data_IF_050331447921
#
_entry.id   IF_050331447921
#
_cell.length_a   1.000
_cell.length_b   1.000
_cell.length_c   1.000
_cell.angle_alpha   90.00
_cell.angle_beta   90.00
_cell.angle_gamma   90.00
#
_symmetry.space_group_name_H-M   'P 1'
#
loop_
_entity.id
_entity.type
_entity.pdbx_description
1 polymer ?
#
# COMPACT_ATOMS: atom_id res chain seq x y z
N UNK A 1 7.10 -0.63 -20.97
CA UNK A 1 6.51 -0.14 -21.88
C UNK A 1 5.25 1.22 -21.62
N UNK A 2 5.50 2.60 -21.77
CA UNK A 2 6.45 3.44 -22.45
C UNK A 2 6.31 4.45 -21.32
N UNK A 3 7.83 4.98 -20.71
CA UNK A 3 8.17 6.33 -19.99
C UNK A 3 7.64 7.36 -21.41
N UNK A 4 6.65 7.65 -22.36
CA UNK A 4 7.04 8.75 -23.07
C UNK A 4 8.00 10.02 -22.24
N UNK A 5 9.19 10.49 -22.69
CA UNK A 5 9.95 11.17 -22.22
C UNK A 5 9.58 12.48 -21.33
N UNK A 6 9.13 12.69 -20.29
CA UNK A 6 8.99 13.87 -20.15
C UNK A 6 9.58 15.10 -19.90
N UNK A 7 11.10 15.15 -20.59
CA UNK A 7 12.21 15.88 -20.86
C UNK A 7 11.61 16.55 -22.39
N UNK A 8 10.55 16.05 -23.17
CA UNK A 8 10.49 16.46 -24.56
C UNK A 8 9.10 16.97 -24.31
N UNK A 9 7.94 16.82 -22.97
CA UNK A 9 7.18 17.04 -23.20
C UNK A 9 6.84 19.04 -22.59
N UNK A 10 8.22 19.10 -21.62
CA UNK A 10 9.04 20.41 -20.61
C UNK A 10 9.10 20.87 -22.27
N UNK A 11 10.18 20.70 -23.10
CA UNK A 11 10.66 21.50 -23.82
C UNK A 11 9.48 22.01 -24.80
N UNK A 12 8.47 20.86 -25.40
CA UNK A 12 7.67 21.42 -25.95
C UNK A 12 6.51 22.62 -25.54
N UNK A 13 6.15 22.77 -23.83
CA UNK A 13 5.41 23.11 -23.37
C UNK A 13 6.17 25.19 -23.07
N UNK A 14 7.31 24.85 -22.60
CA UNK A 14 8.84 25.80 -22.73
C UNK A 14 8.68 27.20 -24.09
N UNK A 15 8.46 26.02 -24.94
CA UNK A 15 8.69 26.63 -26.40
C UNK A 15 7.18 27.34 -26.67
N UNK A 16 6.10 27.08 -26.52
CA UNK A 16 4.85 27.80 -26.50
C UNK A 16 4.57 28.65 -25.20
N UNK A 17 5.14 28.33 -24.23
CA UNK A 17 5.40 29.77 -23.35
C UNK A 17 5.86 31.02 -23.90
N UNK A 18 6.72 30.50 -24.45
CA UNK A 18 8.19 31.16 -24.85
C UNK A 18 7.09 32.76 -26.23
N UNK A 19 6.67 32.11 -26.37
CA UNK A 19 5.34 32.70 -28.22
C UNK A 19 4.02 33.34 -27.27
N UNK A 20 4.05 33.50 -26.33
CA UNK A 20 3.25 34.08 -25.13
C UNK A 20 3.47 35.53 -24.64
N UNK A 21 2.52 36.13 -24.87
CA UNK A 21 2.76 37.69 -23.54
C UNK A 21 3.52 37.51 -22.20
N UNK A 22 3.63 38.15 -21.20
CA UNK A 22 3.78 37.69 -19.65
C UNK A 22 2.61 38.09 -19.32
N UNK A 23 0.99 38.97 -19.39
CA UNK A 23 0.20 38.41 -19.27
C UNK A 23 -0.79 36.83 -19.78
N UNK A 24 -0.29 36.81 -20.60
CA UNK A 24 -0.98 35.23 -20.69
C UNK A 24 -0.66 34.03 -19.98
N UNK A 25 0.95 34.05 -20.25
CA UNK A 25 2.04 33.11 -19.22
C UNK A 25 1.21 32.98 -17.66
N UNK A 26 0.91 34.30 -17.24
CA UNK A 26 0.50 34.20 -15.77
C UNK A 26 -0.64 33.89 -15.31
N UNK A 27 -2.16 34.18 -16.43
CA UNK A 27 -2.75 33.56 -16.96
C UNK A 27 -2.74 32.23 -16.73
N UNK A 28 -1.99 31.48 -17.47
CA UNK A 28 -1.56 29.93 -17.66
C UNK A 28 -1.20 29.70 -16.38
N UNK A 29 -0.35 30.22 -15.66
CA UNK A 29 0.11 29.75 -14.49
C UNK A 29 -0.65 30.08 -13.25
N UNK A 30 -1.69 30.45 -13.12
CA UNK A 30 -2.76 31.10 -11.59
C UNK A 30 -3.79 29.92 -12.34
N UNK A 31 -4.09 29.27 -13.61
CA UNK A 31 -4.97 28.54 -14.22
C UNK A 31 -4.55 26.97 -13.48
N UNK A 32 -2.99 27.14 -13.85
CA UNK A 32 -2.74 25.68 -13.69
C UNK A 32 -2.16 25.15 -12.26
N UNK A 33 -2.11 26.80 -11.05
CA UNK A 33 -1.85 26.77 -9.88
C UNK A 33 -3.45 26.26 -9.37
N UNK A 34 -4.64 26.62 -9.51
CA UNK A 34 -6.12 26.39 -9.02
C UNK A 34 -6.26 24.87 -9.44
N UNK A 35 -5.84 24.51 -10.68
CA UNK A 35 -5.93 23.30 -11.30
C UNK A 35 -5.16 22.39 -10.45
N UNK A 36 -3.98 22.24 -10.17
CA UNK A 36 -3.01 21.90 -9.39
C UNK A 36 -2.95 21.85 -8.20
N UNK A 37 -3.40 23.03 -7.70
CA UNK A 37 -3.80 23.24 -5.99
C UNK A 37 -4.88 22.33 -5.42
N UNK A 38 -5.74 21.65 -6.46
CA UNK A 38 -6.81 20.60 -6.17
C UNK A 38 -6.33 19.30 -6.20
N UNK A 39 -5.28 19.28 -6.59
CA UNK A 39 -4.80 17.54 -6.52
C UNK A 39 -4.66 17.23 -5.23
N UNK A 40 -5.78 16.64 -4.75
CA UNK A 40 -5.59 16.16 -3.30
C UNK A 40 -4.34 15.20 -2.95
N UNK A 41 -3.62 15.86 -1.98
CA UNK A 41 -2.84 15.35 -1.61
C UNK A 41 -3.19 14.50 -0.33
N UNK A 42 -3.16 13.48 -0.51
CA UNK A 42 -3.19 12.14 0.78
C UNK A 42 -2.83 12.97 2.07
N UNK A 43 -3.52 13.66 2.59
CA UNK A 43 -3.15 14.99 3.73
C UNK A 43 -3.35 13.39 4.90
N UNK A 44 -2.18 13.22 5.04
CA UNK A 44 -2.04 12.19 6.77
C UNK A 44 -2.83 12.79 8.01
N UNK A 45 -3.50 12.19 8.66
CA UNK A 45 -3.88 12.78 9.99
C UNK A 45 -2.85 12.78 10.97
N UNK A 46 -2.35 13.60 11.31
CA UNK A 46 -1.80 14.10 12.79
C UNK A 46 -2.05 12.90 14.01
N UNK A 47 -1.29 13.15 14.99
CA UNK A 47 -1.39 12.50 16.59
C UNK A 47 -2.66 13.24 17.15
N UNK A 48 -2.57 14.65 16.62
CA UNK A 48 -3.50 15.55 17.32
C UNK A 48 -4.97 15.31 16.51
N UNK A 49 -4.97 15.14 15.33
CA UNK A 49 -6.12 15.67 14.69
C UNK A 49 -6.96 13.84 14.79
N UNK A 50 -6.03 13.05 15.46
CA UNK A 50 -6.18 11.61 15.50
C UNK A 50 -7.07 11.66 17.12
N UNK A 51 -6.54 12.28 18.45
CA UNK A 51 -7.04 12.45 18.90
C UNK A 51 -8.27 13.78 19.44
N UNK A 52 -8.45 14.85 18.75
CA UNK A 52 -9.74 15.21 18.25
C UNK A 52 -10.67 14.51 17.62
N UNK A 53 -10.03 13.90 16.60
CA UNK A 53 -11.28 12.54 15.85
C UNK A 53 -11.82 11.54 17.08
N UNK A 54 -10.83 10.57 18.16
CA UNK A 54 -11.20 10.24 19.17
C UNK A 54 -12.39 10.53 20.27
N UNK A 55 -12.09 12.14 20.59
CA UNK A 55 -13.07 12.90 21.28
C UNK A 55 -14.35 13.08 20.66
N UNK A 56 -14.24 13.64 19.52
CA UNK A 56 -15.56 13.73 18.71
C UNK A 56 -15.99 12.64 18.22
N UNK A 57 -15.94 11.47 18.23
CA UNK A 57 -16.55 10.34 17.98
C UNK A 57 -17.22 9.35 19.20
N UNK A 58 -16.32 10.14 20.59
CA UNK A 58 -17.10 9.49 21.95
C UNK A 58 -18.41 10.51 22.13
N UNK A 59 -18.18 11.26 21.81
CA UNK A 59 -18.95 12.70 22.14
C UNK A 59 -20.34 12.36 21.00
N UNK A 60 -20.32 12.39 19.65
CA UNK A 60 -21.19 12.42 18.89
C UNK A 60 -21.46 11.04 18.48
N UNK A 61 -20.96 9.88 18.55
CA UNK A 61 -21.09 8.88 17.99
C UNK A 61 -20.56 8.30 17.03
N UNK A 62 -20.75 7.32 16.93
CA UNK A 62 -20.34 6.97 15.12
C UNK A 62 -21.39 6.68 13.63
N UNK A 63 -22.24 7.57 13.70
CA UNK A 63 -23.75 7.70 12.99
C UNK A 63 -23.31 9.28 11.88
N UNK A 64 -22.84 10.21 12.93
CA UNK A 64 -23.21 11.83 12.27
C UNK A 64 -21.71 12.15 11.68
N UNK A 65 -21.06 11.78 11.11
CA UNK A 65 -20.00 12.45 10.26
C UNK A 65 -19.20 13.55 9.73
N UNK A 66 -20.70 13.98 9.66
CA UNK A 66 -20.92 15.36 9.15
C UNK A 66 -20.62 16.31 10.60
N UNK A 67 -21.19 16.54 11.65
CA UNK A 67 -21.15 17.07 13.00
C UNK A 67 -19.61 17.04 12.65
N UNK A 68 -18.91 16.13 12.99
CA UNK A 68 -17.54 15.10 13.18
C UNK A 68 -16.56 15.92 12.43
N UNK A 69 -17.13 16.33 11.10
CA UNK A 69 -15.97 16.90 10.47
C UNK A 69 -16.18 18.59 10.27
N UNK A 70 -17.19 19.09 10.70
CA UNK A 70 -17.47 20.21 10.78
C UNK A 70 -16.85 21.21 11.88
N UNK A 71 -16.28 19.87 13.15
CA UNK A 71 -15.36 20.42 14.22
C UNK A 71 -13.80 19.85 14.16
N UNK A 72 -13.47 19.57 12.69
CA UNK A 72 -12.01 19.36 12.44
C UNK A 72 -11.64 20.07 11.38
N UNK A 73 -10.60 20.47 11.44
CA UNK A 73 -10.19 21.46 10.49
C UNK A 73 -9.65 20.86 9.07
N UNK A 74 -10.02 21.37 8.10
CA UNK A 74 -9.88 20.91 6.81
C UNK A 74 -9.67 18.75 6.07
N UNK A 75 -10.84 18.80 7.19
CA UNK A 75 -11.24 16.87 6.93
C UNK A 75 -12.64 16.89 6.73
N UNK A 76 -13.48 16.39 5.54
CA UNK A 76 -14.13 16.11 5.12
C UNK A 76 -14.83 14.90 5.99
N UNK A 77 -16.20 14.51 6.20
CA UNK A 77 -16.98 13.68 6.73
C UNK A 77 -16.32 12.12 6.49
N UNK A 78 -16.00 12.05 4.89
CA UNK A 78 -15.52 10.75 4.80
C UNK A 78 -14.02 10.56 5.22
N UNK A 79 -13.30 11.69 5.53
CA UNK A 79 -12.31 10.87 5.62
C UNK A 79 -12.49 11.20 7.12
N UNK A 80 -12.83 11.89 7.65
CA UNK A 80 -13.11 11.24 9.18
C UNK A 80 -13.33 9.50 9.37
N UNK A 81 -14.57 9.30 8.55
CA UNK A 81 -15.28 8.27 8.58
C UNK A 81 -13.86 6.98 8.48
N UNK A 82 -13.44 7.53 7.38
CA UNK A 82 -12.42 6.37 6.95
C UNK A 82 -10.81 6.23 7.78
N UNK A 83 -10.87 7.40 8.17
CA UNK A 83 -9.61 7.59 9.25
C UNK A 83 -10.38 6.35 10.77
N UNK A 84 -11.36 6.36 11.01
CA UNK A 84 -12.18 6.18 12.61
C UNK A 84 -12.15 4.27 12.36
N UNK A 85 -12.91 4.12 11.06
CA UNK A 85 -12.83 2.75 10.91
C UNK A 85 -11.76 1.83 10.41
N UNK A 86 -10.72 2.42 9.64
CA UNK A 86 -9.45 1.86 9.48
C UNK A 86 -8.60 1.92 10.02
N UNK A 87 -8.45 2.66 11.68
CA UNK A 87 -7.23 2.87 12.29
C UNK A 87 -7.28 3.08 13.64
N UNK A 88 -8.62 4.12 13.65
CA UNK A 88 -8.91 4.35 15.18
C UNK A 88 -9.90 3.64 15.96
N UNK A 89 -10.74 3.33 15.32
CA UNK A 89 -11.78 2.12 16.40
C UNK A 89 -11.15 1.12 17.12
N UNK A 90 -11.63 0.78 18.28
CA UNK A 90 -11.11 -0.21 19.20
C UNK A 90 -10.90 -1.54 18.43
N UNK A 91 -11.91 -1.72 17.30
CA UNK A 91 -12.62 -3.23 16.47
C UNK A 91 -11.34 -2.98 15.66
N UNK A 92 -10.49 -2.24 15.37
CA UNK A 92 -9.29 -2.39 14.23
C UNK A 92 -7.97 -2.98 14.75
N UNK A 93 -7.46 -3.94 14.55
CA UNK A 93 -6.29 -4.78 14.73
C UNK A 93 -5.08 -4.19 14.02
N UNK A 94 -4.34 -3.26 14.86
CA UNK A 94 -3.19 -2.48 14.43
C UNK A 94 -1.83 -2.90 15.10
N UNK A 95 -2.16 -3.99 15.32
CA UNK A 95 -0.44 -5.24 16.00
C UNK A 95 0.17 -5.25 14.49
N UNK A 96 1.22 -5.76 14.54
CA UNK A 96 1.90 -5.90 13.04
C UNK A 96 1.74 -7.68 12.93
N UNK A 97 1.39 -8.19 11.65
CA UNK A 97 1.00 -9.26 10.89
C UNK A 97 1.89 -10.24 11.36
N UNK A 98 1.38 -11.07 11.77
CA UNK A 98 2.08 -12.73 12.30
C UNK A 98 2.98 -13.47 10.85
N UNK A 99 3.70 -14.38 11.24
CA UNK A 99 3.39 -15.59 10.13
C UNK A 99 2.88 -15.74 9.39
N UNK A 100 1.74 -16.62 10.79
CA UNK A 100 0.98 -17.17 10.49
C UNK A 100 -0.06 -16.57 9.40
N UNK A 101 -0.92 -15.32 9.70
CA UNK A 101 -1.26 -14.26 8.89
C UNK A 101 -0.35 -14.29 7.53
N UNK A 102 0.82 -14.03 7.86
CA UNK A 102 1.18 -13.83 6.02
C UNK A 102 0.74 -15.05 5.58
N UNK A 103 1.02 -16.43 5.90
CA UNK A 103 0.78 -17.64 5.33
C UNK A 103 -0.49 -17.85 5.02
N UNK A 104 -1.42 -17.41 5.69
CA UNK A 104 -2.85 -17.32 5.47
C UNK A 104 -2.94 -16.33 4.59
N UNK A 105 -2.83 -15.04 4.50
CA UNK A 105 -2.76 -14.19 3.25
C UNK A 105 -2.13 -14.42 1.74
N UNK A 106 -1.37 -15.16 1.79
CA UNK A 106 -0.57 -16.41 0.90
C UNK A 106 -1.16 -16.37 0.07
N UNK A 107 -2.00 -17.72 0.91
CA UNK A 107 -2.68 -19.22 0.27
C UNK A 107 -4.15 -18.55 0.25
N UNK A 108 -4.51 -17.62 1.32
CA UNK A 108 -5.76 -16.99 0.93
C UNK A 108 -6.15 -15.97 -0.79
N UNK A 109 -5.10 -15.41 -0.97
CA UNK A 109 -4.48 -14.79 -2.08
C UNK A 109 -4.29 -15.58 -3.19
N UNK A 110 -3.90 -16.64 -3.13
CA UNK A 110 -3.79 -17.76 -4.40
C UNK A 110 -4.92 -18.59 -4.96
N UNK A 111 -5.87 -18.27 -3.68
CA UNK A 111 -7.05 -18.89 -3.97
C UNK A 111 -8.82 -17.88 -4.85
N UNK A 112 -8.53 -16.63 -4.21
CA UNK A 112 -9.29 -15.72 -4.56
C UNK A 112 -9.03 -14.47 -5.18
N UNK A 113 -6.95 -14.34 -4.98
CA UNK A 113 -6.79 -13.13 -5.72
C UNK A 113 -7.06 -11.57 -5.15
N UNK A 114 -6.96 -10.53 -5.63
CA UNK A 114 -7.03 -9.22 -5.13
C UNK A 114 -8.84 -8.83 -4.56
N UNK A 115 -9.58 -10.09 -4.25
CA UNK A 115 -10.68 -9.89 -3.45
C UNK A 115 -10.65 -10.20 -2.14
N UNK A 116 -10.08 -8.43 -1.46
CA UNK A 116 -9.49 -8.24 -0.51
C UNK A 116 -10.64 -8.21 0.58
N UNK A 117 -12.08 -7.59 0.45
CA UNK A 117 -13.10 -8.12 1.49
C UNK A 117 -13.74 -9.52 1.40
N UNK A 118 -13.26 -10.43 0.71
CA UNK A 118 -14.15 -11.77 0.94
C UNK A 118 -12.78 -12.33 2.14
N UNK A 119 -11.72 -11.82 1.90
CA UNK A 119 -10.65 -12.57 2.95
C UNK A 119 -10.50 -11.99 4.00
N UNK A 120 -11.20 -10.94 4.38
CA UNK A 120 -11.97 -10.14 5.20
C UNK A 120 -12.34 -11.32 6.83
N UNK A 121 -12.85 -11.99 6.10
CA UNK A 121 -13.79 -13.05 7.01
C UNK A 121 -13.12 -13.96 7.79
N UNK A 122 -11.56 -14.11 6.84
CA UNK A 122 -10.66 -14.99 7.43
C UNK A 122 -9.31 -14.32 8.84
N UNK A 123 -9.48 -13.22 8.77
CA UNK A 123 -8.78 -12.63 9.97
C UNK A 123 -9.65 -11.81 11.01
N UNK A 124 -9.07 -11.95 11.77
CA UNK A 124 -9.55 -11.38 13.06
C UNK A 124 -9.17 -9.84 13.16
N UNK A 125 -10.03 -9.23 13.38
CA UNK A 125 -9.90 -7.66 13.09
C UNK A 125 -8.92 -6.68 11.99
N UNK A 126 -8.94 -7.24 11.01
CA UNK A 126 -8.44 -7.17 10.16
C UNK A 126 -9.15 -6.33 8.92
N UNK A 127 -8.74 -5.24 8.60
CA UNK A 127 -9.56 -4.65 7.54
C UNK A 127 -8.97 -5.18 5.64
N UNK A 128 -9.85 -5.35 5.00
CA UNK A 128 -9.09 -5.25 3.71
C UNK A 128 -8.17 -4.29 2.85
N UNK A 129 -8.11 -3.30 3.61
CA UNK A 129 -7.05 -2.14 3.62
C UNK A 129 -5.60 -2.41 3.81
N UNK A 130 -5.57 -3.19 5.38
CA UNK A 130 -4.77 -4.24 6.06
C UNK A 130 -3.83 -5.12 5.32
N UNK A 131 -4.70 -5.99 4.60
CA UNK A 131 -4.91 -6.96 3.79
C UNK A 131 -4.09 -6.77 2.41
N UNK A 132 -4.34 -5.67 1.71
CA UNK A 132 -3.72 -5.05 1.12
C UNK A 132 -2.66 -4.74 0.88
N UNK A 133 -2.30 -3.63 2.08
CA UNK A 133 -1.13 -2.77 2.93
C UNK A 133 -0.17 -3.82 2.98
N UNK A 134 -0.50 -5.08 3.63
CA UNK A 134 0.38 -6.06 4.07
C UNK A 134 0.65 -6.86 2.60
N UNK A 135 -0.06 -7.06 1.37
CA UNK A 135 0.49 -7.64 0.96
C UNK A 135 1.59 -7.30 -0.24
N UNK A 136 1.56 -5.86 -0.57
CA UNK A 136 2.38 -4.63 -1.38
C UNK A 136 3.48 -4.86 -0.10
N UNK A 137 3.50 -5.14 0.68
CA UNK A 137 4.99 -4.77 2.09
C UNK A 137 5.05 -6.28 1.24
N UNK A 138 5.23 -7.19 1.87
CA UNK A 138 5.41 -9.00 1.00
C UNK A 138 6.23 -8.91 0.15
N UNK A 139 5.51 -8.50 -1.48
CA UNK A 139 6.18 -7.98 -2.42
C UNK A 139 7.50 -7.44 -2.85
N UNK A 140 7.45 -6.45 -1.81
CA UNK A 140 8.71 -5.31 -1.46
C UNK A 140 9.64 -6.11 -1.09
N UNK A 141 9.34 -7.02 0.13
CA UNK A 141 10.22 -7.64 0.74
C UNK A 141 10.70 -8.63 0.17
N UNK A 142 9.81 -9.23 -0.76
CA UNK A 142 10.51 -10.44 -1.76
C UNK A 142 11.76 -9.73 -3.19
N UNK A 143 10.72 -9.01 -3.89
CA UNK A 143 11.63 -8.41 -4.56
C UNK A 143 12.97 -7.65 -4.08
N UNK A 144 13.60 -6.93 -2.99
CA UNK A 144 14.34 -6.72 -2.09
C UNK A 144 15.43 -7.95 -1.76
N UNK A 145 15.13 -9.03 -1.62
CA UNK A 145 15.50 -10.40 -1.35
C UNK A 145 16.17 -11.40 -2.73
N UNK A 146 15.51 -10.73 -3.46
CA UNK A 146 15.86 -11.65 -5.05
C UNK A 146 17.29 -10.36 -5.23
N UNK A 147 16.99 -9.38 -5.20
CA UNK A 147 18.08 -8.22 -5.59
C UNK A 147 19.24 -8.18 -4.69
N UNK A 148 19.56 -9.09 -3.67
CA UNK A 148 20.30 -9.39 -2.58
C UNK A 148 20.99 -11.00 -2.77
N UNK A 149 20.71 -11.70 -3.74
CA UNK A 149 20.86 -12.98 -3.86
C UNK A 149 21.85 -13.45 -5.30
N UNK A 150 22.31 -12.12 -6.09
CA UNK A 150 22.71 -12.19 -7.30
C UNK A 150 24.23 -11.41 -7.27
N UNK A 151 25.12 -11.85 -5.83
CA UNK A 151 26.41 -12.20 -6.16
C UNK A 151 27.27 -12.86 -5.11
N UNK A 152 26.65 -14.06 -4.97
CA UNK A 152 28.55 -15.49 -4.85
C UNK A 152 27.77 -16.30 -5.46
N UNK A 153 27.84 -16.42 -6.74
CA UNK A 153 28.76 -18.00 -7.05
C UNK A 153 30.11 -17.35 -7.13
N UNK A 154 31.29 -18.20 -6.44
CA UNK A 154 32.03 -18.64 -6.87
C UNK A 154 32.35 -20.23 -6.93
N UNK A 155 32.98 -20.94 -7.56
CA UNK A 155 33.16 -22.35 -8.14
C UNK A 155 34.34 -23.09 -7.05
N UNK A 156 33.49 -23.98 -6.40
CA UNK A 156 34.57 -24.71 -6.13
C UNK A 156 34.59 -26.26 -6.52
N UNK A 157 35.62 -26.56 -7.00
CA UNK A 157 35.48 -28.12 -7.30
C UNK A 157 36.28 -29.25 -6.94
N UNK A 158 35.66 -30.14 -6.21
CA UNK A 158 36.47 -31.47 -5.68
C UNK A 158 35.63 -32.39 -6.79
N UNK A 159 36.16 -33.66 -6.56
CA UNK A 159 36.33 -34.77 -7.74
C UNK A 159 35.29 -36.23 -6.93
N UNK A 160 34.99 -36.99 -7.42
CA UNK A 160 33.99 -38.48 -6.91
C UNK A 160 34.54 -39.16 -5.91
N UNK A 161 34.20 -40.09 -5.21
CA UNK A 161 34.00 -41.22 -4.33
C UNK A 161 33.21 -41.21 -3.29
N UNK A 162 32.42 -42.18 -2.49
CA UNK A 162 31.65 -43.25 -2.90
C UNK A 162 30.62 -43.68 -2.19
N UNK A 163 29.51 -43.95 -2.51
CA UNK A 163 28.35 -44.67 -2.32
C UNK A 163 28.50 -45.91 -0.65
N UNK A 164 27.76 -45.81 0.36
CA UNK A 164 27.91 -47.10 0.43
C UNK A 164 26.34 -47.70 0.33
N UNK A 165 26.12 -48.76 -0.27
CA UNK A 165 25.21 -49.88 -0.12
C UNK A 165 24.91 -50.00 1.19
N UNK A 166 23.42 -50.14 1.61
CA UNK A 166 22.79 -51.43 2.25
C UNK A 166 21.37 -51.45 2.13
N UNK A 167 20.88 -52.61 1.65
CA UNK A 167 19.68 -52.69 1.44
C UNK A 167 18.68 -52.73 3.31
N UNK A 168 17.73 -52.49 2.75
CA UNK A 168 16.02 -53.38 3.20
C UNK A 168 14.99 -53.76 2.36
N UNK A 169 15.09 -54.58 1.78
CA UNK A 169 13.90 -54.94 0.84
C UNK A 169 12.19 -54.64 1.49
N UNK A 170 11.45 -54.68 0.56
CA UNK A 170 9.98 -54.81 1.10
C UNK A 170 8.59 -54.01 0.69
N UNK A 171 8.47 -54.73 -0.71
CA UNK A 171 7.32 -55.18 -1.08
C UNK A 171 6.07 -54.26 -0.79
N UNK A 172 5.38 -53.66 -2.08
CA UNK A 172 3.93 -53.85 -2.11
C UNK A 172 3.60 -53.58 -3.61
N UNK A 173 3.83 -54.73 -4.71
CA UNK A 173 3.43 -54.65 -5.91
C UNK A 173 1.91 -55.31 -5.69
N UNK A 174 0.79 -54.46 -5.76
CA UNK A 174 -0.57 -55.23 -6.65
C UNK A 174 -1.21 -53.72 -7.63
#
# INVERSE_FOLDING_TARGET
MDCRNTSDIKKAAEKILSKLSKKEVQVIEDYFSILYSNKRSRVQFSAEEDSKLRELVKLHGCKDWKIISENMENRSPRQCRDRWFHYLSSEVNNRPFTEDEDNLLRNLFSQFGSKWVIMTHYFVNRSDTNLKNRWIALLRKEAKTKNSTSISESPVQVSPEEFPISDDFGSFLF
#
